data_IF_655494803140
#
_entry.id   IF_655494803140
#
_cell.length_a   1.000
_cell.length_b   1.000
_cell.length_c   1.000
_cell.angle_alpha   90.00
_cell.angle_beta   90.00
_cell.angle_gamma   90.00
#
_symmetry.space_group_name_H-M   'P 1'
#
loop_
_entity.id
_entity.type
_entity.pdbx_description
1 polymer ?
#
# COMPACT_ATOMS: atom_id res chain seq x y z
N UNK A 1 10.27 23.43 63.09
CA UNK A 1 10.13 22.52 62.03
C UNK A 1 8.88 22.64 61.61
N UNK A 2 7.54 23.12 61.70
CA UNK A 2 6.11 23.15 61.57
C UNK A 2 6.02 24.23 60.46
N UNK A 3 6.94 25.32 60.18
CA UNK A 3 6.40 26.02 59.56
C UNK A 3 6.48 26.21 58.04
N UNK A 4 7.43 25.05 57.34
CA UNK A 4 8.24 24.63 56.00
C UNK A 4 7.41 23.93 55.92
N UNK A 5 6.51 22.75 56.43
CA UNK A 5 5.67 22.07 55.98
C UNK A 5 4.25 22.75 55.67
N UNK A 6 3.85 23.74 56.44
CA UNK A 6 2.52 24.80 56.22
C UNK A 6 2.61 25.11 55.41
N UNK A 7 4.09 25.70 54.88
CA UNK A 7 3.88 26.56 53.76
C UNK A 7 4.10 25.44 52.04
N UNK A 8 4.72 24.36 52.12
CA UNK A 8 4.50 23.49 51.14
C UNK A 8 3.18 22.85 50.84
N UNK A 9 2.49 22.57 52.28
CA UNK A 9 0.96 22.32 51.96
C UNK A 9 -0.08 23.18 51.62
N UNK A 10 0.53 24.36 51.50
CA UNK A 10 -0.47 25.52 50.99
C UNK A 10 -0.24 25.78 49.25
N UNK A 11 1.28 25.53 49.41
CA UNK A 11 1.62 25.87 47.68
C UNK A 11 1.30 24.74 46.85
N UNK A 12 0.93 23.23 47.36
CA UNK A 12 0.67 22.28 46.36
C UNK A 12 -1.40 22.58 46.53
N UNK A 13 -1.66 22.82 47.58
CA UNK A 13 -3.26 23.40 47.74
C UNK A 13 -3.63 24.20 46.59
N UNK A 14 -2.71 25.19 46.05
CA UNK A 14 -3.13 26.55 45.35
C UNK A 14 -2.52 26.12 43.76
N UNK A 15 -1.70 24.93 43.63
CA UNK A 15 -1.23 24.69 42.09
C UNK A 15 -1.83 23.36 41.84
N UNK A 16 -2.40 22.27 42.59
CA UNK A 16 -3.10 21.78 41.71
C UNK A 16 -4.76 22.02 41.51
N UNK A 17 -5.10 22.82 41.96
CA UNK A 17 -6.43 22.65 41.13
C UNK A 17 -5.82 23.83 39.25
N UNK A 18 -5.14 24.33 39.25
CA UNK A 18 -4.45 24.70 38.00
C UNK A 18 -4.05 23.51 36.80
N UNK A 19 -3.58 22.70 37.29
CA UNK A 19 -3.22 21.24 36.46
C UNK A 19 -4.44 20.85 36.09
N UNK A 20 -5.51 20.83 37.10
CA UNK A 20 -6.53 19.85 36.96
C UNK A 20 -7.99 20.15 35.65
N UNK A 21 -7.31 22.09 35.49
CA UNK A 21 -8.56 22.52 34.58
C UNK A 21 -7.93 22.47 32.97
N UNK A 22 -6.83 22.06 32.92
CA UNK A 22 -5.92 22.03 31.37
C UNK A 22 -6.72 21.34 30.61
N UNK A 23 -7.92 20.52 31.10
CA UNK A 23 -8.63 19.98 29.33
C UNK A 23 -9.87 20.72 29.02
N UNK A 24 -10.41 21.71 29.61
CA UNK A 24 -11.18 22.03 28.66
C UNK A 24 -11.31 23.56 27.47
N UNK A 25 -10.12 23.25 27.30
CA UNK A 25 -9.74 24.51 26.03
C UNK A 25 -9.24 23.73 24.96
N UNK A 26 -10.38 23.70 23.84
CA UNK A 26 -10.81 23.07 22.54
C UNK A 26 -9.42 23.01 21.40
N UNK A 27 -8.21 22.97 22.07
CA UNK A 27 -7.32 22.67 21.20
C UNK A 27 -6.89 21.25 20.78
N UNK A 28 -7.63 20.33 21.32
CA UNK A 28 -7.65 18.95 20.91
C UNK A 28 -8.87 18.70 20.00
N UNK A 29 -8.84 19.20 19.43
CA UNK A 29 -9.65 18.28 17.92
C UNK A 29 -10.87 18.07 18.30
N UNK A 30 -11.84 18.80 18.73
CA UNK A 30 -13.07 18.57 18.82
C UNK A 30 -13.55 17.57 17.21
N UNK A 31 -14.19 16.90 17.00
CA UNK A 31 -14.57 16.29 16.10
C UNK A 31 -15.58 16.65 15.67
N UNK A 32 -15.51 17.92 14.86
CA UNK A 32 -16.61 18.58 13.88
C UNK A 32 -17.29 17.42 13.48
N UNK A 33 -19.20 17.62 14.47
CA UNK A 33 -20.25 16.87 14.10
C UNK A 33 -19.87 16.41 12.23
N UNK A 34 -19.68 15.60 12.21
CA UNK A 34 -19.91 14.88 10.54
C UNK A 34 -21.27 15.74 9.59
N UNK A 35 -21.50 16.52 8.94
CA UNK A 35 -22.46 16.93 8.15
C UNK A 35 -23.12 15.76 7.79
N UNK A 36 -24.20 15.16 7.79
CA UNK A 36 -24.68 14.22 7.71
C UNK A 36 -25.76 14.75 6.18
N UNK A 37 -25.15 14.56 4.99
CA UNK A 37 -25.81 14.51 3.50
C UNK A 37 -27.22 14.60 3.34
N UNK A 38 -28.10 14.69 3.39
CA UNK A 38 -29.27 14.16 3.12
C UNK A 38 -29.86 13.66 1.69
N UNK A 39 -30.05 12.50 1.56
CA UNK A 39 -30.47 11.90 0.23
C UNK A 39 -30.20 10.40 0.09
N UNK A 40 -30.97 9.75 -0.99
CA UNK A 40 -30.89 8.60 -1.24
C UNK A 40 -29.52 8.37 -2.06
N UNK A 41 -28.52 7.67 -1.39
CA UNK A 41 -27.59 7.41 -2.22
C UNK A 41 -27.53 6.95 -3.30
N UNK A 42 -27.67 7.08 -4.43
CA UNK A 42 -27.62 6.04 -5.80
C UNK A 42 -26.40 5.75 -5.93
N UNK A 43 -26.02 4.43 -5.72
CA UNK A 43 -24.80 3.72 -6.95
C UNK A 43 -24.36 4.22 -7.96
N UNK A 44 -23.57 4.61 -8.41
CA UNK A 44 -23.24 5.05 -9.39
C UNK A 44 -22.52 3.73 -10.63
N UNK A 45 -21.94 2.96 -9.56
CA UNK A 45 -21.40 1.51 -10.70
C UNK A 45 -22.38 0.81 -10.28
N UNK A 46 -23.24 0.50 -11.68
CA UNK A 46 -23.97 -0.41 -11.75
C UNK A 46 -23.92 -2.08 -10.67
N UNK A 47 -24.75 -2.74 -10.23
CA UNK A 47 -25.03 -4.02 -10.02
C UNK A 47 -23.86 -4.93 -10.24
N UNK A 48 -23.10 -5.39 -9.56
CA UNK A 48 -21.90 -6.44 -10.20
C UNK A 48 -22.71 -7.52 -11.14
N UNK A 49 -22.31 -7.32 -12.26
CA UNK A 49 -22.81 -8.25 -13.10
C UNK A 49 -22.32 -10.20 -12.89
N UNK A 50 -23.09 -10.29 -12.45
CA UNK A 50 -22.04 -12.35 -12.06
C UNK A 50 -21.99 -12.58 -13.38
N UNK A 51 -21.35 -12.67 -13.86
CA UNK A 51 -20.41 -12.82 -15.40
C UNK A 51 -21.03 -14.35 -14.84
N UNK A 52 -21.59 -15.45 -16.30
CA UNK A 52 -21.53 -16.88 -16.01
C UNK A 52 -20.71 -16.85 -17.15
N UNK A 53 -20.40 -17.91 -17.41
CA UNK A 53 -19.57 -18.53 -18.70
C UNK A 53 -20.36 -18.83 -19.82
N UNK A 54 -20.56 -18.66 -20.71
CA UNK A 54 -21.15 -18.68 -22.28
C UNK A 54 -20.37 -20.09 -22.04
N UNK A 55 -21.24 -21.16 -22.51
CA UNK A 55 -21.28 -22.27 -23.34
C UNK A 55 -21.19 -22.65 -24.26
N UNK A 56 -21.43 -21.72 -25.14
CA UNK A 56 -21.04 -21.43 -26.66
C UNK A 56 -19.94 -21.66 -26.83
N UNK A 57 -18.73 -21.47 -26.05
CA UNK A 57 -17.45 -21.51 -26.10
C UNK A 57 -17.09 -22.93 -25.93
N UNK A 58 -17.72 -23.75 -25.27
CA UNK A 58 -16.98 -24.64 -24.84
C UNK A 58 -15.89 -26.03 -26.13
N UNK A 59 -16.94 -25.65 -27.11
CA UNK A 59 -16.28 -26.74 -28.43
C UNK A 59 -15.64 -26.23 -28.96
N UNK A 60 -14.70 -24.49 -28.98
CA UNK A 60 -13.72 -24.11 -29.37
C UNK A 60 -12.30 -24.65 -28.57
N UNK A 61 -11.95 -25.22 -29.53
CA UNK A 61 -10.50 -25.67 -29.42
C UNK A 61 -9.42 -24.36 -29.16
N UNK A 62 -8.76 -24.11 -28.16
CA UNK A 62 -8.20 -22.95 -28.60
C UNK A 62 -6.85 -23.85 -28.55
N UNK A 63 -5.29 -23.52 -29.51
CA UNK A 63 -4.64 -23.77 -29.87
C UNK A 63 -3.40 -22.14 -29.74
N UNK A 64 -2.33 -22.66 -28.50
CA UNK A 64 -1.70 -22.09 -28.35
C UNK A 64 -0.31 -22.09 -28.95
N UNK A 65 0.50 -21.09 -29.03
CA UNK A 65 2.01 -21.41 -30.05
C UNK A 65 2.75 -22.24 -28.72
N UNK A 66 3.46 -22.44 -29.48
CA UNK A 66 4.87 -23.25 -28.47
C UNK A 66 5.16 -22.36 -27.44
N UNK A 67 5.41 -22.52 -26.29
CA UNK A 67 5.92 -21.72 -24.90
C UNK A 67 7.51 -21.23 -25.67
N UNK A 68 7.62 -20.23 -24.86
CA UNK A 68 9.73 -19.58 -25.22
C UNK A 68 10.00 -19.40 -24.02
N UNK A 69 11.02 -19.80 -23.83
CA UNK A 69 11.91 -19.43 -22.79
C UNK A 69 12.07 -17.39 -22.81
N UNK A 70 12.38 -16.47 -21.88
CA UNK A 70 12.52 -15.27 -21.65
C UNK A 70 13.41 -14.62 -21.18
N UNK A 71 14.96 -14.82 -21.74
CA UNK A 71 16.20 -14.98 -20.88
C UNK A 71 16.56 -13.27 -20.38
N UNK A 72 15.64 -12.18 -21.55
CA UNK A 72 15.78 -11.14 -21.24
C UNK A 72 14.71 -10.31 -20.98
N UNK A 73 14.69 -9.06 -19.88
CA UNK A 73 13.47 -8.65 -19.84
C UNK A 73 13.48 -7.01 -20.04
N UNK A 74 14.12 -6.36 -20.74
CA UNK A 74 15.40 -4.90 -20.29
C UNK A 74 14.10 -3.59 -20.36
N UNK A 75 12.42 -4.03 -20.50
CA UNK A 75 12.22 -2.80 -19.86
C UNK A 75 10.65 -3.65 -19.69
N UNK A 76 9.72 -2.44 -18.81
CA UNK A 76 8.33 -2.88 -18.55
C UNK A 76 7.84 -3.71 -19.72
N UNK A 77 6.87 -4.39 -19.26
CA UNK A 77 6.22 -5.15 -20.09
C UNK A 77 7.01 -5.77 -21.25
N UNK A 78 8.48 -6.32 -20.99
CA UNK A 78 9.66 -7.10 -21.76
C UNK A 78 10.22 -6.67 -22.90
N UNK A 79 9.67 -5.95 -23.71
CA UNK A 79 9.92 -5.28 -24.98
C UNK A 79 9.10 -4.12 -25.31
N UNK A 80 9.61 -3.54 -26.54
CA UNK A 80 8.95 -2.41 -26.98
C UNK A 80 7.30 -1.92 -27.04
N UNK A 81 7.03 -3.51 -27.89
CA UNK A 81 5.77 -3.58 -28.06
C UNK A 81 4.30 -3.59 -26.54
N UNK A 82 5.44 -3.89 -25.60
CA UNK A 82 4.76 -4.19 -24.39
C UNK A 82 3.72 -5.71 -24.34
N UNK A 83 3.91 -6.53 -25.08
CA UNK A 83 3.04 -7.39 -25.77
C UNK A 83 4.45 -8.88 -25.55
N UNK A 84 4.12 -9.51 -23.97
CA UNK A 84 4.77 -10.43 -24.20
C UNK A 84 4.10 -11.87 -23.97
N UNK A 85 4.31 -12.75 -25.10
CA UNK A 85 3.61 -13.48 -25.86
C UNK A 85 3.07 -14.63 -24.56
N UNK A 86 3.83 -16.20 -25.28
CA UNK A 86 3.09 -17.39 -24.33
C UNK A 86 5.16 -17.52 -24.07
N UNK A 87 4.90 -17.11 -22.93
CA UNK A 87 6.37 -17.09 -21.83
C UNK A 87 6.89 -18.58 -21.04
N UNK A 88 7.48 -19.30 -21.32
CA UNK A 88 7.42 -20.64 -20.58
C UNK A 88 7.92 -20.58 -18.97
N UNK A 89 7.37 -21.28 -18.44
CA UNK A 89 7.53 -21.75 -16.89
C UNK A 89 7.27 -22.85 -16.44
N UNK A 90 7.99 -23.36 -15.67
CA UNK A 90 8.15 -24.55 -14.76
C UNK A 90 6.70 -25.36 -14.49
N UNK A 91 6.40 -26.40 -13.97
CA UNK A 91 5.05 -26.86 -13.98
C UNK A 91 5.26 -26.31 -12.27
N UNK A 92 6.34 -26.41 -11.54
CA UNK A 92 6.28 -25.87 -9.70
C UNK A 92 6.81 -25.34 -9.88
N UNK A 93 6.49 -23.32 -10.02
CA UNK A 93 7.88 -22.43 -9.61
C UNK A 93 8.57 -22.14 -8.08
N UNK A 94 9.67 -22.60 -7.78
CA UNK A 94 9.87 -22.16 -6.26
C UNK A 94 10.95 -20.91 -6.51
N UNK A 95 11.42 -20.62 -5.53
CA UNK A 95 12.30 -19.78 -5.42
C UNK A 95 13.47 -19.79 -5.54
N UNK A 96 14.44 -19.74 -6.61
CA UNK A 96 15.51 -19.93 -6.56
C UNK A 96 16.78 -18.81 -5.27
N UNK A 97 15.97 -17.39 -5.20
CA UNK A 97 16.98 -16.74 -4.81
C UNK A 97 16.17 -15.80 -4.15
N UNK A 98 16.91 -15.02 -3.56
CA UNK A 98 16.24 -13.45 -2.44
C UNK A 98 17.71 -12.52 -2.25
N UNK A 99 17.36 -11.17 -2.84
CA UNK A 99 18.35 -10.28 -1.91
C UNK A 99 17.78 -8.48 -2.01
N UNK A 100 18.29 -8.45 -1.14
CA UNK A 100 17.86 -6.94 -0.92
C UNK A 100 17.98 -5.97 -1.59
N UNK A 101 17.58 -4.47 -2.21
CA UNK A 101 17.55 -4.03 -3.00
C UNK A 101 18.14 -2.75 -2.57
N UNK A 102 18.17 -1.98 -1.25
CA UNK A 102 18.18 -1.12 -0.63
C UNK A 102 17.35 -0.92 -0.03
N UNK A 103 16.52 0.10 0.27
CA UNK A 103 15.75 0.51 0.99
C UNK A 103 14.17 0.14 0.70
N UNK A 104 13.83 0.84 -0.50
CA UNK A 104 13.09 0.60 -1.22
C UNK A 104 11.71 1.65 -1.02
N UNK A 105 10.82 1.44 -1.48
CA UNK A 105 9.77 2.39 -0.91
C UNK A 105 9.39 2.58 0.36
N UNK A 106 8.77 3.85 0.38
CA UNK A 106 8.36 4.41 1.59
C UNK A 106 7.04 4.96 1.70
N UNK A 107 6.26 5.37 2.81
CA UNK A 107 4.68 5.81 2.30
C UNK A 107 4.86 7.65 1.66
N UNK A 108 5.96 8.04 1.86
CA UNK A 108 6.42 9.83 1.43
C UNK A 108 7.27 8.97 -0.54
N UNK A 109 8.06 8.26 -0.35
CA UNK A 109 8.31 7.94 -1.61
C UNK A 109 8.62 6.40 -1.87
N UNK A 110 7.78 6.36 -3.03
CA UNK A 110 7.39 5.31 -3.89
C UNK A 110 8.08 4.85 -4.92
N UNK A 111 8.65 3.45 -4.73
CA UNK A 111 9.30 2.94 -5.44
C UNK A 111 8.60 2.71 -6.97
N UNK A 112 8.82 3.45 -8.08
CA UNK A 112 7.72 2.85 -9.06
C UNK A 112 8.43 2.18 -10.76
N UNK A 113 9.81 1.98 -10.04
CA UNK A 113 11.01 1.28 -11.51
C UNK A 113 10.80 0.26 -10.96
N UNK A 114 10.22 -0.39 -12.17
CA UNK A 114 9.93 -2.31 -12.07
C UNK A 114 11.88 -2.90 -12.12
N UNK A 115 12.08 -3.84 -11.24
CA UNK A 115 13.22 -4.35 -12.63
C UNK A 115 13.13 -4.77 -13.81
N UNK A 116 14.34 -4.55 -14.20
CA UNK A 116 14.66 -5.30 -15.52
C UNK A 116 15.72 -6.81 -15.58
N UNK A 117 15.62 -7.22 -16.69
CA UNK A 117 16.84 -7.94 -16.76
C UNK A 117 17.31 -8.51 -18.16
N UNK A 118 18.82 -8.06 -18.31
CA UNK A 118 19.61 -8.38 -19.46
C UNK A 118 20.93 -8.57 -19.08
N UNK A 119 21.79 -9.08 -20.21
CA UNK A 119 22.49 -10.19 -20.15
C UNK A 119 22.71 -10.79 -19.17
N UNK A 120 21.71 -11.57 -18.84
CA UNK A 120 22.20 -12.44 -17.49
C UNK A 120 22.15 -11.64 -15.62
N UNK A 121 22.57 -10.42 -16.01
CA UNK A 121 21.78 -9.45 -14.95
C UNK A 121 20.71 -9.12 -14.74
N UNK A 122 20.30 -9.29 -13.61
CA UNK A 122 18.93 -8.49 -12.95
C UNK A 122 19.06 -6.69 -12.42
N UNK A 123 19.03 -5.72 -13.02
CA UNK A 123 19.12 -4.20 -12.39
C UNK A 123 17.90 -3.53 -11.78
N UNK A 124 18.36 -3.53 -10.80
CA UNK A 124 16.94 -2.30 -9.78
C UNK A 124 17.67 -0.77 -9.51
N UNK A 125 16.21 -0.38 -9.20
CA UNK A 125 16.74 1.33 -8.94
C UNK A 125 16.26 1.21 -7.28
N UNK A 126 16.93 1.87 -6.36
CA UNK A 126 16.57 1.66 -5.08
C UNK A 126 15.94 3.28 -4.88
N UNK A 127 15.47 3.68 -4.12
CA UNK A 127 14.75 5.04 -3.62
C UNK A 127 15.95 5.86 -2.51
N UNK A 128 16.79 5.25 -1.96
CA UNK A 128 17.89 6.40 -1.70
C UNK A 128 19.39 6.31 -2.47
N UNK A 129 19.59 7.70 -2.55
CA UNK A 129 21.11 7.85 -3.13
C UNK A 129 22.17 7.60 -2.75
#
# INVERSE_FOLDING_TARGET
MSRKIRSFKLFVCCVAPILLSSCGFGFLGERQKKVVIEGERKAIIAKQIKLTPDNSLDEISIQLPAPKENANWPQRGGIATHALKHVQLGDAPERVWQSKIGEGGSESIVLTAAPIVSNGMVMTLDTTR
#
